data_IF_533891986049
#
_entry.id   IF_533891986049
#
_cell.length_a   1.000
_cell.length_b   1.000
_cell.length_c   1.000
_cell.angle_alpha   90.00
_cell.angle_beta   90.00
_cell.angle_gamma   90.00
#
_symmetry.space_group_name_H-M   'P 1'
#
loop_
_entity.id
_entity.type
_entity.pdbx_description
1 polymer ?
#
# COMPACT_ATOMS: atom_id res chain seq x y z
N UNK A 1 23.32 -0.19 2.31
CA UNK A 1 22.05 -1.64 2.73
C UNK A 1 20.86 -0.88 3.35
N UNK A 2 19.68 -1.44 2.93
CA UNK A 2 18.37 -1.03 3.33
C UNK A 2 17.97 -2.56 4.31
N UNK A 3 18.17 -2.09 5.83
CA UNK A 3 17.41 -3.65 6.21
C UNK A 3 16.20 -4.26 6.00
N UNK A 4 15.22 -2.93 6.36
CA UNK A 4 13.69 -3.20 5.95
C UNK A 4 13.68 -4.20 4.72
N UNK A 5 14.36 -3.96 4.05
CA UNK A 5 13.85 -4.87 2.42
C UNK A 5 15.13 -6.10 2.81
N UNK A 6 15.97 -6.25 3.09
CA UNK A 6 16.70 -7.47 3.14
C UNK A 6 15.91 -8.17 3.81
N UNK A 7 15.70 -7.86 5.25
CA UNK A 7 14.60 -8.67 6.29
C UNK A 7 13.32 -8.85 5.61
N UNK A 8 12.77 -7.64 4.91
CA UNK A 8 11.24 -8.37 4.48
C UNK A 8 11.01 -9.52 3.82
N UNK A 9 12.35 -9.99 3.23
CA UNK A 9 12.46 -11.31 1.95
C UNK A 9 12.03 -12.42 2.66
N UNK A 10 12.50 -11.99 3.99
CA UNK A 10 12.98 -13.49 5.01
C UNK A 10 12.13 -13.83 5.53
N UNK A 11 11.01 -12.94 5.76
CA UNK A 11 9.94 -13.37 6.83
C UNK A 11 8.54 -13.36 6.04
N UNK A 12 7.41 -14.65 6.09
CA UNK A 12 5.87 -14.47 5.95
C UNK A 12 5.49 -13.55 5.98
N UNK A 13 5.56 -13.40 7.62
CA UNK A 13 4.85 -12.07 8.46
C UNK A 13 5.49 -10.57 7.88
N UNK A 14 4.97 -10.38 6.91
CA UNK A 14 5.24 -8.87 6.49
C UNK A 14 4.58 -7.66 7.05
N UNK A 15 3.02 -8.20 7.89
CA UNK A 15 2.48 -6.81 8.25
C UNK A 15 3.11 -6.80 10.11
N UNK A 16 3.50 -7.81 10.53
CA UNK A 16 4.47 -7.45 12.13
C UNK A 16 5.59 -6.93 11.20
N UNK A 17 6.33 -6.78 10.52
CA UNK A 17 7.90 -6.97 9.98
C UNK A 17 7.91 -5.33 9.75
N UNK A 18 6.52 -5.06 9.53
CA UNK A 18 6.82 -3.19 9.19
C UNK A 18 5.98 -2.54 10.02
N UNK A 19 5.49 -3.16 10.92
CA UNK A 19 5.22 -2.86 12.91
C UNK A 19 6.69 -2.20 13.62
N UNK A 20 7.43 -3.53 13.30
CA UNK A 20 8.51 -3.79 13.80
C UNK A 20 9.38 -2.15 13.68
N UNK A 21 9.33 -2.28 12.10
CA UNK A 21 10.27 -1.34 11.81
C UNK A 21 9.62 0.31 12.47
N UNK A 22 8.31 0.31 12.30
CA UNK A 22 7.57 1.44 12.80
C UNK A 22 7.87 1.88 14.43
N UNK A 23 7.89 0.62 15.45
CA UNK A 23 8.09 0.57 16.37
C UNK A 23 9.19 1.13 16.65
N UNK A 24 10.36 0.33 15.97
CA UNK A 24 11.76 1.09 16.31
C UNK A 24 11.96 2.42 15.54
N UNK A 25 11.20 2.58 14.52
CA UNK A 25 11.39 4.50 14.14
C UNK A 25 10.90 5.04 15.22
N UNK A 26 9.67 4.96 16.15
CA UNK A 26 8.97 5.66 17.27
C UNK A 26 9.98 5.77 18.71
N UNK A 27 10.94 4.81 18.80
CA UNK A 27 11.40 3.74 20.12
C UNK A 27 13.11 5.47 20.11
N UNK A 28 13.68 4.95 18.34
CA UNK A 28 15.10 5.81 18.24
C UNK A 28 14.98 7.13 17.78
N UNK A 29 13.64 7.82 17.54
CA UNK A 29 13.44 8.71 17.05
C UNK A 29 12.86 9.75 17.47
N UNK A 30 13.23 10.83 18.58
CA UNK A 30 12.75 12.05 18.90
C UNK A 30 11.69 12.91 18.24
N UNK A 31 11.92 13.51 17.35
CA UNK A 31 11.11 13.79 16.14
C UNK A 31 10.18 13.45 15.62
N UNK A 32 10.37 12.10 15.49
CA UNK A 32 9.73 11.16 14.63
C UNK A 32 8.41 10.87 15.50
N UNK A 33 8.82 10.59 16.86
CA UNK A 33 8.10 10.11 17.76
C UNK A 33 6.79 10.85 18.00
N UNK A 34 7.84 12.43 18.33
CA UNK A 34 6.77 13.67 18.35
C UNK A 34 5.04 13.62 17.16
N UNK A 35 5.85 13.86 16.11
CA UNK A 35 5.72 13.91 14.74
C UNK A 35 4.21 12.71 14.81
N UNK A 36 4.57 11.30 14.75
CA UNK A 36 3.83 10.21 15.00
C UNK A 36 2.54 10.66 15.71
N UNK A 37 2.96 10.89 17.40
CA UNK A 37 2.16 11.10 18.21
C UNK A 37 0.95 12.39 17.70
N UNK A 38 1.33 13.55 17.63
CA UNK A 38 0.81 14.58 16.97
C UNK A 38 -0.49 14.15 15.62
N UNK A 39 0.42 13.50 14.77
CA UNK A 39 -0.87 12.72 14.14
C UNK A 39 -1.60 11.75 14.11
N UNK A 40 -1.71 10.81 15.50
CA UNK A 40 -2.51 10.16 15.98
C UNK A 40 -3.15 10.23 17.21
N UNK A 41 -2.99 11.38 17.78
CA UNK A 41 -3.90 11.82 19.10
C UNK A 41 -3.83 12.96 18.93
N UNK A 42 -3.62 13.94 17.86
CA UNK A 42 -3.60 15.54 17.78
C UNK A 42 -5.37 16.26 18.22
N UNK A 43 -5.89 15.61 17.05
CA UNK A 43 -7.27 14.75 17.31
C UNK A 43 -8.26 14.87 18.03
N UNK A 44 -7.89 13.25 18.66
CA UNK A 44 -8.17 13.23 19.73
C UNK A 44 -8.05 13.63 20.95
N UNK A 45 -6.87 14.29 21.20
CA UNK A 45 -6.62 15.26 22.41
C UNK A 45 -7.45 16.47 22.09
N UNK A 46 -7.09 17.03 21.18
CA UNK A 46 -7.94 18.48 21.12
C UNK A 46 -9.88 18.46 21.64
N UNK A 47 -10.35 17.43 21.10
CA UNK A 47 -12.27 16.94 21.32
C UNK A 47 -12.03 16.14 22.91
N UNK A 48 -11.26 15.72 23.51
CA UNK A 48 -11.33 15.53 24.96
C UNK A 48 -10.35 16.56 25.81
N UNK A 49 -10.21 18.10 24.91
CA UNK A 49 -9.87 19.14 25.86
C UNK A 49 -8.41 18.65 26.47
N UNK A 50 -7.67 18.14 26.38
CA UNK A 50 -6.57 17.41 27.34
C UNK A 50 -5.13 17.74 26.80
N UNK A 51 -4.48 18.31 27.36
CA UNK A 51 -2.68 18.15 26.56
C UNK A 51 -2.77 16.64 26.30
N UNK A 52 -2.10 17.04 24.95
CA UNK A 52 -1.71 15.76 24.22
C UNK A 52 -0.56 15.02 25.15
N UNK A 53 -0.67 14.02 25.64
CA UNK A 53 0.62 12.93 26.14
C UNK A 53 1.93 12.53 24.81
N UNK A 54 2.64 11.99 25.28
CA UNK A 54 3.58 11.85 24.06
C UNK A 54 3.66 10.44 24.54
N UNK A 55 4.01 9.19 23.49
CA UNK A 55 4.25 8.11 23.23
C UNK A 55 6.07 7.95 24.44
N UNK A 56 5.68 6.53 25.61
CA UNK A 56 6.79 6.56 26.44
C UNK A 56 7.68 5.65 25.99
N UNK A 57 6.68 4.22 26.21
CA UNK A 57 6.93 2.86 25.55
C UNK A 57 6.46 2.51 24.13
N UNK A 58 6.93 1.69 23.84
CA UNK A 58 6.46 0.93 22.40
C UNK A 58 6.64 -0.74 22.72
N UNK A 59 5.71 -1.07 22.37
CA UNK A 59 5.86 -2.61 22.62
C UNK A 59 4.87 -3.86 21.25
N UNK A 60 5.28 -4.11 20.66
CA UNK A 60 4.88 -4.75 19.49
C UNK A 60 4.03 -6.56 19.72
N UNK A 61 3.75 -7.00 18.99
CA UNK A 61 2.69 -8.30 19.23
C UNK A 61 2.09 -8.30 20.78
N UNK A 62 1.67 -7.23 21.41
CA UNK A 62 1.60 -7.23 22.45
C UNK A 62 0.66 -8.00 23.14
N UNK A 63 0.66 -9.14 23.91
CA UNK A 63 -0.50 -9.88 24.30
C UNK A 63 -1.62 -9.65 25.65
N UNK A 64 -2.70 -10.04 25.62
CA UNK A 64 -3.27 -9.60 26.75
C UNK A 64 -3.69 -10.88 27.76
N UNK A 65 -3.06 -11.22 28.86
CA UNK A 65 -3.61 -12.76 29.49
C UNK A 65 -4.33 -12.82 29.66
N UNK A 66 -5.33 -13.72 29.34
CA UNK A 66 -6.85 -13.95 29.69
C UNK A 66 -7.54 -14.17 28.37
N UNK A 67 -6.90 -13.63 27.51
CA UNK A 67 -7.77 -13.23 26.10
C UNK A 67 -6.82 -13.85 25.00
N UNK A 68 -7.49 -14.28 24.00
CA UNK A 68 -6.96 -14.19 22.11
C UNK A 68 -6.24 -12.91 21.84
N UNK A 69 -6.59 -11.70 22.20
CA UNK A 69 -6.30 -10.76 21.53
C UNK A 69 -4.97 -10.55 22.01
N UNK A 70 -4.40 -9.94 20.69
CA UNK A 70 -3.02 -9.67 20.25
C UNK A 70 -2.32 -8.16 19.59
N UNK A 71 -2.86 -7.22 19.67
CA UNK A 71 -2.59 -6.40 19.16
C UNK A 71 -1.15 -6.17 18.60
N UNK A 72 -1.18 -5.50 17.14
CA UNK A 72 0.25 -5.83 16.29
C UNK A 72 1.53 -4.96 17.56
N UNK A 73 0.38 -3.21 17.95
CA UNK A 73 1.64 -2.61 18.84
C UNK A 73 0.90 -2.08 20.14
N UNK A 74 1.60 -1.81 21.00
CA UNK A 74 0.59 -1.29 22.20
C UNK A 74 1.69 0.10 22.72
N UNK A 75 1.12 1.34 22.49
CA UNK A 75 2.12 2.63 23.12
C UNK A 75 1.47 2.68 24.59
N UNK A 76 2.42 2.99 25.49
CA UNK A 76 2.35 3.64 26.55
C UNK A 76 2.52 5.17 26.42
N UNK A 77 1.83 5.74 26.98
CA UNK A 77 1.72 7.32 27.28
C UNK A 77 2.15 7.86 28.11
N UNK A 78 2.71 9.07 28.52
CA UNK A 78 3.19 9.71 29.73
C UNK A 78 2.28 9.87 30.32
N UNK A 79 1.31 9.83 30.75
CA UNK A 79 -0.06 9.66 31.82
C UNK A 79 -0.49 8.14 31.97
N UNK A 80 0.07 7.32 31.71
CA UNK A 80 0.00 6.48 32.24
C UNK A 80 -1.28 5.07 30.97
N UNK A 81 -1.53 6.17 29.89
CA UNK A 81 -2.96 5.70 29.20
C UNK A 81 -1.98 4.82 27.99
N UNK A 82 -2.83 3.56 27.37
CA UNK A 82 -2.46 2.68 26.84
C UNK A 82 -3.30 2.87 25.73
N UNK A 83 -2.80 2.98 24.69
CA UNK A 83 -2.94 2.78 22.80
C UNK A 83 -3.25 1.66 22.09
N UNK A 84 -3.86 0.83 21.84
CA UNK A 84 -3.46 -0.53 21.19
C UNK A 84 -3.63 -0.21 19.43
N UNK A 85 -2.76 -0.75 18.75
CA UNK A 85 -2.64 -0.55 17.32
C UNK A 85 -2.85 -1.96 16.65
N UNK A 86 -3.58 -1.83 15.67
CA UNK A 86 -3.87 -3.08 14.99
C UNK A 86 -3.60 -2.17 13.06
N UNK A 87 -2.63 -3.13 12.65
CA UNK A 87 -1.95 -2.63 11.39
C UNK A 87 -2.50 -3.72 10.32
N UNK A 88 -3.09 -3.41 9.27
CA UNK A 88 -3.36 -4.29 8.49
C UNK A 88 -2.55 -3.57 6.58
N UNK A 89 -2.14 -5.01 6.15
CA UNK A 89 -1.69 -4.65 4.51
C UNK A 89 -3.00 -5.37 3.86
N UNK A 90 -3.15 -6.56 3.76
CA UNK A 90 -4.28 -6.84 2.59
C UNK A 90 -5.35 -8.04 3.39
N UNK A 91 -4.83 -8.13 4.78
CA UNK A 91 -5.61 -8.76 5.39
C UNK A 91 -6.77 -8.48 5.79
N UNK A 92 -7.92 -9.43 5.90
CA UNK A 92 -9.14 -8.91 6.76
C UNK A 92 -9.19 -9.08 7.81
N UNK A 93 -9.79 -8.94 8.61
CA UNK A 93 -10.30 -8.88 10.38
C UNK A 93 -10.06 -10.01 10.51
N UNK A 94 -9.28 -10.45 11.67
CA UNK A 94 -9.15 -11.41 12.06
C UNK A 94 -10.46 -11.80 13.02
N UNK A 95 -11.52 -12.79 12.53
CA UNK A 95 -12.16 -13.40 13.25
C UNK A 95 -12.05 -14.04 14.48
N UNK A 96 -12.82 -13.84 15.80
CA UNK A 96 -12.45 -14.85 16.93
C UNK A 96 -12.61 -15.85 16.92
N UNK A 97 -12.96 -16.85 18.21
CA UNK A 97 -12.74 -17.75 18.16
C UNK A 97 -14.57 -18.40 18.34
N UNK A 98 -14.76 -19.25 17.77
CA UNK A 98 -16.41 -19.92 17.81
C UNK A 98 -17.09 -19.10 19.11
N UNK A 99 -16.17 -19.14 20.25
CA UNK A 99 -16.97 -18.83 21.99
C UNK A 99 -17.02 -17.16 21.96
N UNK A 100 -16.18 -16.54 20.72
CA UNK A 100 -16.45 -15.09 20.70
C UNK A 100 -15.93 -15.17 19.51
N UNK A 101 -17.14 -14.95 18.29
CA UNK A 101 -17.15 -14.81 16.84
C UNK A 101 -17.21 -13.17 16.49
N UNK A 102 -16.72 -12.24 16.92
CA UNK A 102 -16.63 -10.81 16.95
C UNK A 102 -15.27 -10.76 16.35
N UNK A 103 -15.38 -9.39 15.23
CA UNK A 103 -14.25 -9.15 14.46
C UNK A 103 -12.86 -9.00 15.72
N UNK A 104 -11.86 -8.73 15.03
CA UNK A 104 -10.60 -8.66 15.95
C UNK A 104 -10.72 -7.24 16.81
N UNK A 105 -11.07 -6.24 15.80
CA UNK A 105 -11.10 -4.72 16.81
C UNK A 105 -11.87 -4.46 17.75
N UNK A 106 -13.27 -4.97 18.07
CA UNK A 106 -14.35 -5.34 18.13
C UNK A 106 -13.64 -6.09 19.52
N UNK A 107 -13.29 -6.68 19.46
CA UNK A 107 -12.76 -7.78 20.88
C UNK A 107 -11.64 -6.84 21.45
N UNK A 108 -10.96 -6.20 21.05
CA UNK A 108 -10.32 -4.71 21.42
C UNK A 108 -10.54 -3.96 21.84
N UNK A 109 -11.96 -3.28 21.83
CA UNK A 109 -12.67 -2.30 22.52
C UNK A 109 -12.77 -2.95 23.97
N UNK A 110 -12.64 -4.40 24.21
CA UNK A 110 -12.72 -4.80 25.63
C UNK A 110 -11.22 -5.08 26.44
N UNK A 111 -10.58 -4.77 25.80
CA UNK A 111 -9.29 -4.83 26.63
C UNK A 111 -9.57 -3.47 27.42
N UNK A 112 -8.26 -4.01 28.75
CA UNK A 112 -7.96 -2.72 29.07
C UNK A 112 -7.16 -1.75 28.88
N UNK A 113 -7.31 -1.04 27.64
CA UNK A 113 -6.88 0.38 27.18
C UNK A 113 -7.61 1.13 26.69
N UNK A 114 -7.00 2.62 26.88
CA UNK A 114 -7.74 3.88 26.73
C UNK A 114 -7.83 4.19 25.37
N UNK A 115 -7.25 3.73 24.30
CA UNK A 115 -7.37 4.02 22.74
C UNK A 115 -6.99 3.00 21.93
N UNK A 116 -8.01 2.50 20.64
CA UNK A 116 -7.48 1.88 20.02
C UNK A 116 -7.65 2.50 18.47
N UNK A 117 -6.30 2.16 17.48
CA UNK A 117 -5.87 2.51 15.94
C UNK A 117 -5.87 1.36 15.24
N UNK A 118 -6.54 1.79 13.88
CA UNK A 118 -6.85 0.82 13.24
C UNK A 118 -6.02 1.70 11.84
N UNK A 119 -4.62 0.81 11.23
CA UNK A 119 -4.53 1.37 10.10
C UNK A 119 -4.28 0.57 8.87
N UNK A 120 -4.63 1.06 7.64
CA UNK A 120 -4.57 -0.04 6.70
C UNK A 120 -3.63 -0.05 5.35
N UNK A 121 -3.43 -0.33 4.35
CA UNK A 121 -2.92 0.37 3.10
C UNK A 121 -3.90 0.62 2.44
N UNK A 122 -5.18 0.04 2.23
CA UNK A 122 -6.73 0.32 1.56
C UNK A 122 -7.47 0.66 2.35
N UNK A 123 -8.52 2.01 1.73
CA UNK A 123 -9.56 2.63 2.69
C UNK A 123 -10.59 1.37 2.46
N UNK A 124 -10.64 1.00 3.71
CA UNK A 124 -12.17 -0.35 4.12
C UNK A 124 -12.40 0.11 5.41
N UNK A 125 -13.53 0.69 5.58
CA UNK A 125 -13.88 1.32 6.85
C UNK A 125 -14.04 0.22 7.91
N UNK A 126 -13.77 -0.14 9.10
CA UNK A 126 -14.36 -1.15 9.91
C UNK A 126 -16.12 -0.86 10.42
N UNK A 127 -16.49 -1.68 10.73
CA UNK A 127 -17.90 -1.86 11.23
C UNK A 127 -18.20 -0.28 12.22
N UNK A 128 -19.22 -0.05 11.86
CA UNK A 128 -20.13 1.23 12.96
C UNK A 128 -19.44 1.16 14.07
N UNK A 129 -20.05 -0.19 14.42
CA UNK A 129 -19.78 -0.41 15.97
C UNK A 129 -18.25 0.16 16.61
N UNK A 130 -17.60 0.09 16.00
CA UNK A 130 -16.19 0.10 16.25
C UNK A 130 -15.65 1.91 16.26
N UNK A 131 -16.34 2.35 14.77
CA UNK A 131 -15.90 3.35 14.64
C UNK A 131 -16.56 4.22 16.01
N UNK A 132 -18.10 4.25 15.71
CA UNK A 132 -18.85 4.31 17.12
C UNK A 132 -18.09 4.33 18.86
N UNK A 133 -17.25 3.80 19.04
CA UNK A 133 -17.15 3.57 20.00
C UNK A 133 -15.94 4.72 20.81
N UNK A 134 -16.18 4.93 21.65
CA UNK A 134 -15.30 6.12 22.47
C UNK A 134 -14.02 5.66 22.61
N UNK A 135 -13.67 4.62 22.77
CA UNK A 135 -11.96 4.38 22.81
C UNK A 135 -11.62 4.25 21.25
N UNK A 136 -12.49 4.42 20.01
CA UNK A 136 -11.59 4.13 19.19
C UNK A 136 -11.15 5.87 18.57
N UNK A 137 -10.03 5.89 17.86
CA UNK A 137 -9.08 6.52 17.17
C UNK A 137 -8.87 6.65 15.38
N UNK A 138 -9.72 8.03 15.40
CA UNK A 138 -9.63 7.94 13.92
C UNK A 138 -8.90 9.59 13.53
N UNK A 139 -8.36 9.54 12.28
CA UNK A 139 -8.27 10.92 11.73
C UNK A 139 -9.32 11.66 11.14
N UNK A 140 -9.07 13.09 11.13
CA UNK A 140 -10.37 13.89 10.91
C UNK A 140 -10.67 13.50 9.58
N UNK A 141 -11.71 13.51 9.05
CA UNK A 141 -12.88 12.98 7.81
C UNK A 141 -12.36 11.80 7.47
N UNK A 142 -11.99 10.75 7.90
CA UNK A 142 -11.81 9.76 7.57
C UNK A 142 -12.16 8.50 8.83
N UNK A 143 -12.42 7.27 8.46
CA UNK A 143 -12.78 6.14 9.60
C UNK A 143 -11.84 5.51 9.96
N UNK A 144 -10.24 5.04 9.32
CA UNK A 144 -9.24 4.72 9.97
C UNK A 144 -7.92 5.70 9.28
N UNK A 145 -7.03 5.38 9.71
CA UNK A 145 -5.53 5.45 8.95
C UNK A 145 -5.19 5.02 8.09
N UNK A 146 -4.35 5.37 6.78
CA UNK A 146 -3.75 4.84 6.09
C UNK A 146 -2.10 4.33 6.55
N UNK A 147 -1.61 3.85 5.90
CA UNK A 147 0.20 3.31 6.01
C UNK A 147 0.46 4.94 5.15
N UNK A 148 -0.11 5.36 4.36
CA UNK A 148 0.44 6.58 3.36
C UNK A 148 0.28 8.03 4.07
N UNK A 149 -0.66 7.67 5.11
CA UNK A 149 -0.94 8.91 6.77
C UNK A 149 0.72 9.24 7.02
N UNK A 150 1.18 8.32 7.39
CA UNK A 150 2.92 8.38 8.09
C UNK A 150 4.17 8.74 6.96
N UNK A 151 3.88 8.51 5.74
CA UNK A 151 4.97 8.69 5.08
C UNK A 151 5.81 9.97 4.95
N UNK A 152 4.66 11.16 4.78
CA UNK A 152 5.33 12.15 5.26
C UNK A 152 5.86 12.83 6.53
N UNK A 153 6.31 11.90 7.49
CA UNK A 153 6.65 12.05 8.85
C UNK A 153 7.95 11.06 8.81
N UNK A 154 7.96 10.45 7.59
CA UNK A 154 9.23 9.68 7.73
C UNK A 154 10.27 10.81 7.41
N UNK A 155 10.04 11.95 6.89
CA UNK A 155 11.36 13.30 6.50
C UNK A 155 11.46 14.06 7.38
N UNK A 156 11.14 14.32 9.22
CA UNK A 156 11.04 15.11 10.12
C UNK A 156 12.37 15.37 10.10
N UNK A 157 13.31 14.22 9.74
CA UNK A 157 14.44 14.67 10.22
C UNK A 157 15.80 13.06 9.12
N UNK A 158 16.70 13.55 9.42
CA UNK A 158 17.76 12.31 8.93
C UNK A 158 17.95 11.29 10.06
N UNK A 159 17.84 10.08 10.04
CA UNK A 159 18.04 8.93 10.42
C UNK A 159 17.81 7.84 9.73
N UNK A 160 18.55 7.10 10.08
CA UNK A 160 18.87 6.18 9.46
C UNK A 160 17.37 4.87 8.91
N UNK A 161 17.11 4.85 10.45
CA UNK A 161 15.71 3.68 9.98
C UNK A 161 14.80 4.50 9.70
N UNK A 162 14.58 6.00 9.61
CA UNK A 162 13.41 6.85 8.95
C UNK A 162 13.67 6.64 7.44
N UNK A 163 15.08 6.85 6.98
CA UNK A 163 15.60 6.56 5.85
C UNK A 163 15.27 4.86 4.95
N UNK A 164 15.27 4.19 5.80
CA UNK A 164 14.89 2.54 5.66
C UNK A 164 13.58 2.05 5.30
N UNK A 165 12.91 2.76 6.68
CA UNK A 165 11.14 2.90 6.20
C UNK A 165 10.49 3.73 5.10
N UNK A 166 10.98 4.71 4.87
CA UNK A 166 10.92 5.80 4.36
C UNK A 166 10.79 5.04 2.33
N UNK A 167 11.97 4.24 2.34
CA UNK A 167 12.46 3.68 0.82
C UNK A 167 11.18 2.57 0.99
N UNK A 168 11.07 1.34 2.13
CA UNK A 168 9.72 0.66 2.51
C UNK A 168 8.60 1.34 1.63
N UNK A 169 8.24 2.34 2.47
CA UNK A 169 6.92 2.97 2.35
C UNK A 169 6.69 3.40 0.74
N UNK A 170 8.09 4.01 0.10
CA UNK A 170 7.78 4.22 -0.68
C UNK A 170 7.59 2.96 -1.96
N UNK A 171 8.15 1.86 -2.06
CA UNK A 171 8.14 0.64 -2.90
C UNK A 171 7.10 0.13 -2.55
N UNK A 172 6.12 -0.48 -1.46
CA UNK A 172 4.92 -0.77 -0.93
C UNK A 172 3.78 0.37 -1.55
N UNK A 173 3.94 1.39 -2.34
CA UNK A 173 2.64 2.16 -2.35
C UNK A 173 2.74 3.27 -1.51
N UNK A 174 3.46 2.94 -0.09
CA UNK A 174 2.54 3.77 1.18
C UNK A 174 2.86 5.59 0.59
N UNK A 175 2.59 5.61 -0.31
CA UNK A 175 3.17 7.07 -0.74
C UNK A 175 1.68 7.86 -1.05
N UNK A 176 1.60 9.54 -0.55
CA UNK A 176 0.03 10.25 -0.63
C UNK A 176 -0.01 9.96 -1.99
N UNK A 177 -1.28 10.10 -3.00
CA UNK A 177 -1.33 10.36 -4.02
C UNK A 177 -0.72 11.60 -4.80
N UNK A 178 -0.48 10.95 -5.93
CA UNK A 178 0.40 12.04 -6.81
C UNK A 178 -0.51 13.41 -7.27
N UNK A 179 0.25 14.61 -7.03
CA UNK A 179 -1.07 15.43 -6.93
C UNK A 179 -1.28 16.24 -8.38
N UNK A 180 -0.56 15.36 -9.54
CA UNK A 180 -1.22 15.24 -10.82
C UNK A 180 -2.59 14.67 -10.93
N UNK A 181 -2.61 13.56 -9.92
CA UNK A 181 -3.89 12.34 -10.06
C UNK A 181 -4.50 12.36 -9.05
N UNK A 182 -4.40 12.56 -7.95
CA UNK A 182 -5.18 12.71 -6.33
C UNK A 182 -5.45 11.24 -6.53
N UNK A 183 -6.62 11.10 -5.42
CA UNK A 183 -7.22 9.92 -4.88
C UNK A 183 -7.81 9.17 -5.89
N UNK A 184 -7.50 7.80 -6.14
CA UNK A 184 -8.42 7.08 -7.04
C UNK A 184 -9.21 5.92 -5.79
N UNK A 185 -8.87 5.65 -4.82
CA UNK A 185 -9.74 4.92 -3.94
C UNK A 185 -9.23 5.33 -2.16
N UNK A 186 -10.38 5.97 -2.05
CA UNK A 186 -10.32 6.82 -0.87
C UNK A 186 -11.87 6.85 -0.64
N UNK A 187 -12.33 7.59 0.84
CA UNK A 187 -13.65 7.40 1.41
C UNK A 187 -14.90 8.40 0.28
N UNK A 188 -14.08 9.36 -0.33
CA UNK A 188 -14.78 10.24 -1.38
C UNK A 188 -15.16 9.65 -3.01
N UNK A 189 -16.06 8.98 -3.15
CA UNK A 189 -16.11 8.14 -4.38
C UNK A 189 -16.81 8.80 -5.37
N UNK A 190 -17.13 10.03 -5.23
CA UNK A 190 -17.22 10.96 -6.55
C UNK A 190 -16.06 11.71 -6.95
N UNK A 191 -15.49 12.23 -6.00
CA UNK A 191 -13.89 12.44 -5.75
C UNK A 191 -12.77 11.47 -6.83
N UNK A 192 -12.89 10.26 -6.46
CA UNK A 192 -12.06 8.64 -6.61
C UNK A 192 -12.53 8.71 -8.09
N UNK A 193 -13.88 8.84 -8.64
CA UNK A 193 -14.33 8.55 -10.02
C UNK A 193 -13.63 9.53 -10.86
N UNK A 194 -14.48 10.72 -10.32
CA UNK A 194 -13.34 11.80 -11.18
C UNK A 194 -12.25 12.02 -11.38
N UNK A 195 -11.02 11.34 -10.59
CA UNK A 195 -9.84 11.11 -10.15
C UNK A 195 -9.46 10.08 -11.69
N UNK A 196 -10.23 9.47 -11.32
CA UNK A 196 -10.04 8.08 -12.10
C UNK A 196 -10.46 7.93 -13.50
N UNK A 197 -11.52 8.96 -13.97
CA UNK A 197 -11.99 9.03 -15.27
C UNK A 197 -10.92 10.38 -16.02
N UNK A 198 -10.17 11.18 -15.12
CA UNK A 198 -9.09 11.61 -15.72
C UNK A 198 -7.77 11.29 -15.77
N UNK A 199 -7.50 10.31 -14.99
CA UNK A 199 -6.41 9.88 -15.11
C UNK A 199 -6.64 8.67 -16.80
N UNK A 200 -7.77 8.17 -16.65
CA UNK A 200 -7.76 7.07 -18.04
C UNK A 200 -7.85 7.70 -19.28
N UNK A 201 -8.00 9.52 -19.50
CA UNK A 201 -7.79 9.55 -20.87
C UNK A 201 -5.83 9.70 -20.68
N UNK A 202 -4.94 9.71 -19.90
CA UNK A 202 -3.64 9.54 -20.19
C UNK A 202 -2.81 8.74 -20.35
N UNK A 203 -3.75 7.66 -20.46
CA UNK A 203 -3.55 6.20 -21.45
C UNK A 203 -3.39 6.71 -23.34
N UNK A 204 -3.51 7.49 -23.81
CA UNK A 204 -4.23 7.59 -25.12
C UNK A 204 -2.88 7.37 -25.42
N UNK A 205 -1.36 7.86 -25.19
CA UNK A 205 -0.72 7.27 -25.50
C UNK A 205 -0.23 6.04 -25.31
N UNK A 206 -0.08 4.89 -24.47
CA UNK A 206 0.07 4.00 -24.35
C UNK A 206 -0.58 3.44 -24.91
N UNK A 207 -1.92 3.60 -25.75
CA UNK A 207 -2.64 2.72 -26.19
C UNK A 207 -2.44 2.26 -27.70
N UNK A 208 -2.04 3.54 -28.22
CA UNK A 208 -1.70 3.96 -29.41
C UNK A 208 -0.56 3.17 -29.67
N UNK A 209 0.57 2.81 -28.84
CA UNK A 209 1.42 1.99 -28.67
C UNK A 209 1.52 0.63 -28.53
N UNK A 210 0.33 -0.02 -27.50
CA UNK A 210 0.26 -0.68 -27.57
C UNK A 210 -0.94 -1.53 -29.11
N UNK A 211 -1.58 -0.96 -29.09
CA UNK A 211 -1.94 -1.31 -30.79
C UNK A 211 -1.34 -1.43 -31.55
N UNK A 212 -0.30 -0.54 -32.07
CA UNK A 212 0.72 -0.18 -33.06
C UNK A 212 1.92 -1.32 -32.90
N UNK A 213 1.83 -2.34 -31.58
CA UNK A 213 2.53 -3.58 -31.76
C UNK A 213 1.89 -4.84 -31.53
N UNK A 214 0.52 -4.23 -32.03
CA UNK A 214 -0.11 -5.66 -32.12
C UNK A 214 -1.30 -6.06 -31.15
N UNK A 215 -1.29 -5.48 -30.10
CA UNK A 215 -2.57 -5.85 -28.78
C UNK A 215 -3.64 -5.68 -29.17
N UNK A 216 -4.85 -6.33 -28.96
CA UNK A 216 -6.11 -5.98 -28.67
C UNK A 216 -5.93 -5.02 -27.38
N UNK A 217 -6.52 -3.63 -27.36
CA UNK A 217 -6.60 -3.14 -25.96
C UNK A 217 -7.72 -2.42 -25.57
N UNK A 218 -8.35 -3.05 -24.55
CA UNK A 218 -9.87 -3.16 -23.69
C UNK A 218 -9.30 -2.16 -22.67
N UNK A 219 -10.65 -1.68 -21.75
CA UNK A 219 -10.60 -0.92 -20.53
C UNK A 219 -11.21 -1.55 -19.89
N UNK A 220 -10.72 -1.64 -18.35
CA UNK A 220 -11.10 -2.19 -17.20
C UNK A 220 -12.22 -1.36 -16.52
N UNK A 221 -11.93 -1.50 -15.10
CA UNK A 221 -12.32 -0.39 -14.20
C UNK A 221 -12.24 1.31 -14.37
N UNK A 222 -12.34 1.51 -15.43
CA UNK A 222 -11.77 3.20 -15.89
C UNK A 222 -10.65 3.00 -16.04
N UNK A 223 -10.09 3.30 -15.23
CA UNK A 223 -8.28 3.01 -15.51
C UNK A 223 -8.03 1.88 -15.55
N UNK A 224 -7.75 0.81 -16.06
CA UNK A 224 -7.06 -0.36 -16.09
C UNK A 224 -7.07 -0.71 -17.34
N UNK A 225 -5.97 -1.35 -18.20
CA UNK A 225 -5.93 -1.79 -19.64
C UNK A 225 -5.86 -2.84 -19.61
N UNK A 226 -6.29 -3.93 -20.25
CA UNK A 226 -5.98 -5.26 -20.73
C UNK A 226 -5.41 -5.56 -21.80
N UNK A 227 -4.50 -6.13 -22.39
CA UNK A 227 -3.92 -6.59 -23.67
C UNK A 227 -4.08 -7.59 -23.86
N UNK A 228 -4.29 -7.75 -25.05
CA UNK A 228 -4.59 -9.38 -25.11
C UNK A 228 -4.44 -9.95 -27.08
N UNK A 229 -4.66 -11.07 -27.36
CA UNK A 229 -4.28 -11.38 -28.83
C UNK A 229 -3.49 -11.03 -29.89
N UNK A 230 -2.12 -11.14 -28.89
CA UNK A 230 -1.06 -10.72 -29.76
C UNK A 230 -0.24 -12.02 -29.88
N UNK A 231 -0.72 -12.25 -31.42
CA UNK A 231 0.31 -13.87 -31.18
C UNK A 231 1.98 -14.11 -31.59
N UNK A 232 2.66 -13.17 -31.23
CA UNK A 232 3.71 -12.83 -31.73
C UNK A 232 4.21 -12.48 -30.47
N UNK A 233 3.51 -12.55 -29.13
CA UNK A 233 4.09 -12.28 -27.76
C UNK A 233 4.27 -13.71 -26.66
N UNK A 234 5.65 -13.52 -26.05
CA UNK A 234 5.20 -14.29 -25.11
C UNK A 234 4.24 -14.45 -23.78
N UNK A 235 3.43 -13.48 -23.72
CA UNK A 235 2.33 -13.44 -23.53
C UNK A 235 1.34 -13.67 -24.33
N UNK A 236 -0.11 -14.31 -23.13
CA UNK A 236 -1.41 -14.39 -23.27
C UNK A 236 -2.14 -13.11 -23.45
N UNK A 237 -1.88 -12.62 -22.10
CA UNK A 237 -2.49 -11.63 -21.82
C UNK A 237 -1.72 -10.28 -20.68
N UNK A 238 -2.00 -9.07 -20.66
CA UNK A 238 -1.65 -8.21 -19.93
C UNK A 238 -2.56 -7.44 -19.13
N UNK A 239 -2.06 -7.06 -17.88
CA UNK A 239 -3.61 -6.34 -17.13
C UNK A 239 -2.27 -5.37 -16.74
N UNK A 240 -2.72 -3.89 -17.11
CA UNK A 240 -1.68 -2.73 -16.09
C UNK A 240 -3.11 -1.84 -15.20
N UNK A 241 -2.48 -1.62 -14.06
CA UNK A 241 -3.68 -1.01 -13.25
C UNK A 241 -2.31 0.08 -12.82
N UNK A 242 -2.91 1.44 -12.44
CA UNK A 242 -1.90 2.46 -11.96
C UNK A 242 -2.11 2.60 -10.34
N UNK A 243 -2.87 1.65 -9.56
CA UNK A 243 -3.48 2.10 -8.58
C UNK A 243 -3.63 1.07 -7.90
N UNK A 244 -3.14 -0.43 -8.11
CA UNK A 244 -3.80 -1.48 -7.76
C UNK A 244 -3.01 -1.69 -6.23
N UNK A 245 -4.01 -1.68 -4.91
CA UNK A 245 -2.95 -1.92 -4.05
C UNK A 245 -2.00 -0.77 -3.77
N UNK A 246 -2.45 0.48 -4.11
CA UNK A 246 -1.76 1.93 -4.36
C UNK A 246 -0.48 1.91 -4.98
N UNK A 247 -0.43 0.74 -5.81
CA UNK A 247 0.81 0.08 -6.89
C UNK A 247 0.95 0.25 -8.25
N UNK A 248 1.69 1.25 -8.82
CA UNK A 248 1.40 0.39 -10.60
C UNK A 248 1.84 -1.02 -10.52
N UNK A 249 0.84 -1.17 -10.95
CA UNK A 249 0.60 -3.31 -11.20
C UNK A 249 0.66 -3.04 -13.27
N UNK A 250 1.88 -4.00 -13.49
CA UNK A 250 1.68 -4.28 -15.01
C UNK A 250 1.74 -6.02 -14.64
N UNK A 251 0.75 -6.60 -15.01
CA UNK A 251 1.16 -8.24 -14.67
C UNK A 251 1.16 -8.68 -15.80
N UNK A 252 1.49 -10.23 -16.14
CA UNK A 252 1.60 -10.81 -17.51
C UNK A 252 1.10 -12.57 -17.02
N UNK A 253 0.39 -12.68 -18.24
CA UNK A 253 -0.16 -13.95 -17.88
C UNK A 253 1.16 -14.73 -19.36
N UNK A 254 1.83 -15.13 -18.96
CA UNK A 254 2.69 -16.33 -19.62
C UNK A 254 2.00 -16.85 -21.18
N UNK A 255 2.25 -17.05 -22.15
CA UNK A 255 1.98 -18.31 -22.94
C UNK A 255 2.49 -19.79 -22.19
N UNK A 256 2.26 -20.27 -22.70
CA UNK A 256 2.32 -22.14 -22.29
C UNK A 256 3.24 -22.11 -22.31
N UNK A 257 4.64 -22.46 -21.47
CA UNK A 257 5.70 -22.84 -21.35
C UNK A 257 6.83 -21.59 -21.43
N UNK A 258 6.15 -20.32 -21.27
CA UNK A 258 7.08 -19.56 -21.74
C UNK A 258 7.36 -18.45 -20.40
N UNK A 259 7.15 -19.12 -19.08
CA UNK A 259 7.12 -18.14 -17.78
C UNK A 259 8.60 -17.57 -17.77
N UNK A 260 9.53 -18.73 -18.04
CA UNK A 260 10.88 -18.22 -17.79
C UNK A 260 11.67 -17.42 -18.70
N UNK A 261 11.00 -17.63 -20.21
CA UNK A 261 11.31 -16.32 -20.62
C UNK A 261 10.55 -14.68 -20.37
N UNK A 262 9.57 -14.90 -20.31
CA UNK A 262 9.22 -13.58 -19.59
C UNK A 262 9.59 -12.99 -18.18
N UNK A 263 9.99 -13.97 -17.29
CA UNK A 263 10.71 -13.51 -16.12
C UNK A 263 11.93 -12.95 -16.69
N UNK A 264 12.79 -13.60 -17.91
CA UNK A 264 14.25 -13.13 -18.18
C UNK A 264 14.11 -11.69 -18.87
N UNK A 265 13.10 -11.96 -19.65
CA UNK A 265 13.06 -10.55 -20.88
C UNK A 265 12.29 -9.15 -19.91
N UNK A 266 11.47 -9.50 -19.16
CA UNK A 266 10.85 -8.23 -18.12
C UNK A 266 12.52 -8.08 -17.08
N UNK A 267 13.31 -8.81 -16.61
CA UNK A 267 14.38 -8.29 -15.62
C UNK A 267 15.57 -7.72 -16.32
N UNK A 268 15.39 -7.70 -17.89
CA UNK A 268 16.53 -7.63 -18.20
C UNK A 268 15.96 -5.78 -18.48
N UNK A 269 15.02 -5.65 -19.08
CA UNK A 269 13.97 -4.13 -19.14
C UNK A 269 14.06 -3.53 -17.68
N UNK A 270 13.48 -4.29 -16.89
CA UNK A 270 13.58 -3.35 -15.83
C UNK A 270 15.12 -3.20 -15.20
N UNK A 271 15.64 -3.31 -15.69
CA UNK A 271 17.26 -3.00 -14.95
C UNK A 271 17.76 -1.59 -15.81
N UNK A 272 17.13 -1.80 -16.91
CA UNK A 272 17.26 -0.21 -17.89
C UNK A 272 16.08 0.66 -17.52
N UNK A 273 14.98 0.38 -16.81
CA UNK A 273 13.80 1.45 -16.97
C UNK A 273 14.18 2.13 -15.18
N UNK A 274 15.83 1.75 -14.40
CA UNK A 274 15.44 2.19 -13.21
C UNK A 274 15.55 1.09 -12.32
N UNK A 275 16.29 1.35 -11.30
CA UNK A 275 16.51 0.08 -10.19
C UNK A 275 15.32 -0.17 -9.39
N UNK A 276 13.93 0.38 -9.65
CA UNK A 276 12.97 0.82 -8.83
C UNK A 276 11.66 -0.20 -9.30
N UNK A 277 11.63 -1.18 -10.41
CA UNK A 277 10.95 -2.12 -10.57
C UNK A 277 10.99 -3.38 -9.35
N UNK A 278 9.54 -4.05 -8.87
CA UNK A 278 10.06 -5.33 -8.68
C UNK A 278 8.83 -6.25 -9.30
N UNK A 279 9.96 -7.60 -9.54
CA UNK A 279 9.15 -8.19 -10.27
C UNK A 279 8.61 -9.92 -9.28
N UNK A 280 7.79 -10.30 -9.63
CA UNK A 280 7.54 -10.93 -8.72
C UNK A 280 6.54 -12.05 -9.64
N UNK A 281 6.86 -13.35 -9.48
CA UNK A 281 6.07 -14.73 -10.08
C UNK A 281 5.40 -15.49 -9.04
N UNK A 282 3.81 -15.48 -9.15
CA UNK A 282 3.14 -16.43 -8.59
C UNK A 282 1.99 -17.23 -8.94
N UNK A 283 1.07 -17.88 -8.48
CA UNK A 283 0.36 -18.47 -9.29
C UNK A 283 -1.16 -17.65 -8.34
N UNK A 284 -2.26 -17.56 -9.39
CA UNK A 284 -3.74 -16.41 -8.92
C UNK A 284 -4.55 -17.66 -9.08
N UNK A 285 -5.53 -17.41 -8.16
CA UNK A 285 -7.11 -17.84 -9.03
C UNK A 285 -7.99 -17.41 -9.91
N UNK A 286 -7.85 -18.02 -10.67
CA UNK A 286 -8.79 -17.76 -11.76
C UNK A 286 -10.45 -18.59 -12.36
N UNK A 287 -10.84 -18.21 -12.67
CA UNK A 287 -12.65 -19.12 -13.21
C UNK A 287 -11.53 -20.48 -13.93
N UNK A 288 -11.17 -20.76 -14.65
CA UNK A 288 -10.67 -22.28 -14.91
C UNK A 288 -9.79 -22.89 -14.14
N UNK A 289 -9.21 -22.66 -13.40
CA UNK A 289 -7.79 -22.87 -12.37
C UNK A 289 -7.51 -22.24 -11.80
N UNK A 290 -5.57 -22.77 -11.24
CA UNK A 290 -4.52 -21.21 -11.32
C UNK A 290 -3.71 -20.96 -12.25
N UNK A 291 -3.66 -19.87 -12.53
CA UNK A 291 -2.30 -19.99 -13.52
C UNK A 291 -1.28 -18.57 -13.42
N UNK A 292 -0.33 -19.17 -13.54
CA UNK A 292 1.38 -18.33 -13.24
C UNK A 292 0.95 -17.04 -14.21
N UNK A 293 1.53 -15.87 -12.71
CA UNK A 293 1.22 -14.66 -13.51
C UNK A 293 3.14 -14.27 -12.85
N UNK A 294 3.56 -13.07 -13.62
CA UNK A 294 4.40 -12.33 -13.52
C UNK A 294 4.19 -10.96 -13.45
N UNK A 295 4.05 -10.31 -11.99
CA UNK A 295 3.92 -8.98 -11.42
C UNK A 295 5.47 -7.69 -11.24
N UNK A 296 5.08 -7.16 -12.62
CA UNK A 296 6.15 -6.09 -12.26
C UNK A 296 5.09 -4.96 -11.95
N UNK A 297 6.01 -4.08 -10.30
CA UNK A 297 5.50 -3.39 -9.54
C UNK A 297 6.16 -2.16 -9.49
N UNK A 298 5.97 -1.04 -9.63
CA UNK A 298 6.03 -0.39 -8.76
C UNK A 298 5.44 1.16 -7.73
N UNK A 299 5.50 2.14 -7.12
CA UNK A 299 4.39 3.29 -6.68
C UNK A 299 4.33 4.10 -8.28
N UNK A 300 2.70 4.42 -8.02
CA UNK A 300 3.13 5.58 -9.28
C UNK A 300 3.58 7.19 -8.37
N UNK A 301 4.34 7.55 -8.05
CA UNK A 301 4.94 8.46 -7.40
C UNK A 301 6.35 8.08 -7.83
N UNK A 302 6.78 7.41 -7.74
CA UNK A 302 8.28 6.86 -8.27
C UNK A 302 8.07 6.71 -10.00
N UNK A 303 7.12 6.74 -10.39
CA UNK A 303 6.98 6.12 -12.13
C UNK A 303 6.52 8.04 -12.85
N UNK A 304 5.59 8.27 -12.19
CA UNK A 304 5.24 9.26 -12.03
C UNK A 304 5.99 11.01 -11.97
N UNK A 305 7.18 11.27 -10.93
CA UNK A 305 8.08 11.80 -10.04
C UNK A 305 6.99 12.45 -8.89
N UNK A 306 7.74 13.56 -8.10
CA UNK A 306 7.39 13.89 -6.67
C UNK A 306 6.09 14.99 -6.95
N UNK A 307 6.71 15.92 -7.83
CA UNK A 307 6.33 17.17 -8.07
C UNK A 307 5.20 17.22 -9.14
N UNK A 308 4.43 17.76 -9.37
CA UNK A 308 3.40 18.10 -10.27
C UNK A 308 3.58 17.92 -11.35
N UNK A 309 3.29 17.27 -12.70
CA UNK A 309 3.35 17.35 -14.02
C UNK A 309 2.09 17.58 -14.99
N UNK A 310 2.35 18.36 -15.57
CA UNK A 310 1.50 18.14 -16.68
C UNK A 310 0.62 16.80 -17.18
N UNK A 311 0.00 16.96 -18.33
CA UNK A 311 -0.80 16.22 -19.02
C UNK A 311 -0.37 15.12 -19.99
N UNK A 312 0.66 15.77 -20.83
CA UNK A 312 1.93 15.39 -21.86
C UNK A 312 3.13 14.67 -20.58
N UNK A 313 3.52 15.27 -19.88
CA UNK A 313 4.57 14.24 -19.09
C UNK A 313 3.97 13.59 -18.32
N UNK A 314 3.08 13.24 -17.62
CA UNK A 314 2.29 11.82 -17.59
C UNK A 314 2.24 10.91 -18.34
N UNK A 315 1.49 11.19 -19.35
CA UNK A 315 1.55 9.89 -20.89
C UNK A 315 3.21 9.66 -20.93
N UNK A 316 3.57 10.85 -21.26
CA UNK A 316 5.04 10.54 -21.63
C UNK A 316 5.95 9.55 -20.49
N UNK A 317 5.57 9.58 -19.09
CA UNK A 317 6.19 8.51 -18.68
C UNK A 317 5.50 7.45 -18.40
N UNK A 318 4.61 7.48 -18.22
CA UNK A 318 3.13 5.89 -18.58
C UNK A 318 3.69 4.59 -19.82
N UNK A 319 4.13 6.20 -20.92
CA UNK A 319 4.64 5.57 -22.08
C UNK A 319 5.64 4.51 -21.89
N UNK A 320 6.85 5.84 -21.44
CA UNK A 320 8.29 5.16 -21.45
C UNK A 320 8.52 3.99 -20.49
N UNK A 321 7.67 4.22 -19.75
CA UNK A 321 7.32 2.69 -18.53
C UNK A 321 7.12 1.35 -19.27
N UNK A 322 5.62 1.71 -19.70
CA UNK A 322 4.75 0.44 -20.07
C UNK A 322 5.65 -0.01 -21.97
N UNK A 323 5.73 0.73 -22.76
CA UNK A 323 6.45 0.08 -24.33
C UNK A 323 7.29 -0.63 -24.04
N UNK A 324 8.48 -0.56 -23.25
CA UNK A 324 9.43 -1.07 -23.28
C UNK A 324 9.29 -2.13 -22.54
N UNK A 325 8.36 -2.61 -21.36
CA UNK A 325 7.76 -3.73 -21.08
C UNK A 325 7.50 -4.43 -22.47
N UNK A 326 6.29 -4.08 -23.03
CA UNK A 326 5.71 -4.42 -24.18
C UNK A 326 5.90 -5.49 -25.21
N UNK A 327 7.70 -4.32 -25.49
CA UNK A 327 8.54 -4.83 -26.53
C UNK A 327 9.37 -5.85 -26.00
N UNK A 328 9.87 -5.92 -24.72
CA UNK A 328 10.62 -7.46 -24.09
C UNK A 328 9.47 -8.60 -24.22
N UNK A 329 8.43 -8.19 -24.70
CA UNK A 329 7.61 -9.83 -24.66
C UNK A 329 7.40 -9.90 -25.98
N UNK A 330 7.57 -8.94 -27.42
CA UNK A 330 7.68 -9.53 -28.61
C UNK A 330 8.57 -10.62 -29.05
N UNK A 331 8.46 -11.39 -29.91
CA UNK A 331 8.90 -12.70 -30.10
C UNK A 331 9.64 -12.96 -31.80
#
# INVERSE_FOLDING_TARGET
MNLFWSTRALTAAREDHLTEFLAAAIENSGPFRTAYTECILGDFSKLSGRAMPMIQEVKTQASFPGTTCCPDMLLTLSDGRKIACEHKLDALETMGPEKDPRAQLRRYLDLPIDGLLYVRTLWKPPSSEVINHPKYIRPKGREHFLWRDFFPLLSCETHVILDWLRDGFERLGFTPPHPSVGEMSGPDEEINLANRKNFAKLWQSTRSAAHSLGWKVTTGSIVELYLSNNSSSLASWIFISPAKFDRFLFRVTPNDGKIKAVISQLKQVAGQLSDRLEIKNYQISRKGGKEEVVDVTTSLRKLLGTEPQSPEGIEARLLGTVEPLLLALQT
#
